data_IF_277299563820
#
_entry.id   IF_277299563820
#
_cell.length_a   1.000
_cell.length_b   1.000
_cell.length_c   1.000
_cell.angle_alpha   90.00
_cell.angle_beta   90.00
_cell.angle_gamma   90.00
#
_symmetry.space_group_name_H-M   'P 1'
#
loop_
_entity.id
_entity.type
_entity.pdbx_description
1 polymer ?
#
# COMPACT_ATOMS: atom_id res chain seq x y z
N UNK A 1 -6.86 14.68 19.89
CA UNK A 1 -5.96 14.17 21.29
C UNK A 1 -5.35 13.11 20.87
N UNK A 2 -5.37 11.98 20.60
CA UNK A 2 -4.88 10.29 20.27
C UNK A 2 -3.89 11.04 19.07
N UNK A 3 -4.12 11.29 18.12
CA UNK A 3 -3.06 11.75 16.82
C UNK A 3 -2.07 12.25 17.24
N UNK A 4 -2.35 13.86 17.93
CA UNK A 4 -1.10 14.37 17.88
C UNK A 4 -0.17 13.54 19.43
N UNK A 5 -0.72 12.85 20.20
CA UNK A 5 -0.18 11.90 21.17
C UNK A 5 0.29 10.96 20.60
N UNK A 6 0.12 10.41 18.90
CA UNK A 6 0.66 8.88 18.37
C UNK A 6 1.88 10.09 17.76
N UNK A 7 1.73 10.60 17.26
CA UNK A 7 3.12 11.71 16.44
C UNK A 7 3.95 12.33 17.85
N UNK A 8 3.15 12.96 18.60
CA UNK A 8 4.31 13.06 20.21
C UNK A 8 5.17 11.82 20.94
N UNK A 9 4.46 10.60 20.86
CA UNK A 9 5.09 9.59 21.35
C UNK A 9 6.30 9.57 20.33
N UNK A 10 5.54 9.15 19.06
CA UNK A 10 7.21 8.83 17.75
C UNK A 10 8.08 10.08 17.83
N UNK A 11 7.93 11.06 18.26
CA UNK A 11 9.04 12.36 18.55
C UNK A 11 9.76 11.80 19.70
N UNK A 12 8.65 11.35 20.83
CA UNK A 12 9.38 11.31 22.06
C UNK A 12 10.35 9.91 21.87
N UNK A 13 10.04 9.25 20.96
CA UNK A 13 10.73 7.64 20.50
C UNK A 13 11.62 7.96 19.69
N UNK A 14 12.12 8.85 19.33
CA UNK A 14 13.28 9.26 18.57
C UNK A 14 14.80 9.42 19.22
N UNK A 15 14.98 9.48 20.38
CA UNK A 15 16.33 9.50 21.06
C UNK A 15 16.62 7.64 21.50
N UNK A 16 15.47 6.92 21.96
CA UNK A 16 15.29 5.81 21.96
C UNK A 16 15.65 4.89 20.81
N UNK A 17 15.36 5.11 18.93
CA UNK A 17 15.79 4.73 18.08
C UNK A 17 16.96 5.24 17.79
N UNK A 18 17.79 6.45 18.54
CA UNK A 18 19.10 6.47 18.46
C UNK A 18 20.09 5.99 19.36
N UNK A 19 19.66 4.90 20.55
CA UNK A 19 19.83 4.24 21.34
C UNK A 19 19.95 2.84 20.78
N UNK A 20 19.08 2.33 20.08
CA UNK A 20 19.08 1.36 19.50
C UNK A 20 19.96 1.26 18.34
N UNK A 21 19.95 1.93 17.61
CA UNK A 21 20.66 1.57 16.58
C UNK A 21 21.92 1.79 16.86
N UNK A 22 22.54 2.53 17.79
CA UNK A 22 24.04 2.61 18.71
C UNK A 22 24.48 1.39 19.38
N UNK A 23 23.26 0.28 19.67
CA UNK A 23 23.53 -0.42 20.38
C UNK A 23 23.47 -1.62 19.43
N UNK A 24 22.66 -1.99 18.34
CA UNK A 24 23.11 -2.22 17.52
C UNK A 24 24.24 -2.54 16.91
N UNK A 25 24.65 -1.20 16.47
CA UNK A 25 25.77 -1.16 15.52
C UNK A 25 27.35 -1.57 16.40
N UNK A 26 27.43 -1.79 17.95
CA UNK A 26 28.21 -2.07 18.45
C UNK A 26 28.32 -3.52 19.15
N UNK A 27 26.83 -3.80 18.73
CA UNK A 27 26.91 -5.39 19.02
C UNK A 27 26.49 -6.49 17.83
N UNK A 28 26.54 -6.13 16.91
CA UNK A 28 27.09 -6.75 15.31
C UNK A 28 27.96 -6.29 14.44
N UNK A 29 28.68 -5.35 15.10
CA UNK A 29 30.37 -4.64 14.72
C UNK A 29 31.05 -5.60 14.47
N UNK A 30 31.63 -6.38 13.48
CA UNK A 30 32.69 -7.16 12.97
C UNK A 30 33.94 -7.27 14.56
N UNK A 31 33.86 -5.94 14.85
CA UNK A 31 34.96 -5.59 15.68
C UNK A 31 35.08 -6.13 17.33
N UNK A 32 34.18 -6.30 16.97
CA UNK A 32 33.34 -6.84 19.00
C UNK A 32 32.72 -8.19 18.79
N UNK A 33 34.04 -8.87 19.86
CA UNK A 33 34.26 -9.94 19.93
C UNK A 33 32.74 -10.80 20.32
N UNK A 34 32.01 -10.24 21.18
CA UNK A 34 30.96 -10.14 21.68
C UNK A 34 29.36 -10.74 20.72
N UNK A 35 29.53 -9.93 19.55
CA UNK A 35 29.21 -10.06 18.46
C UNK A 35 28.89 -11.56 18.09
N UNK A 36 29.83 -12.28 17.86
CA UNK A 36 29.45 -13.57 17.69
C UNK A 36 29.31 -14.82 18.59
N UNK A 37 29.17 -14.18 19.82
CA UNK A 37 28.63 -14.96 20.56
C UNK A 37 26.94 -14.98 20.99
N UNK A 38 26.38 -16.32 21.56
CA UNK A 38 24.64 -15.88 21.47
C UNK A 38 24.07 -14.81 22.15
N UNK A 39 24.23 -14.83 23.41
CA UNK A 39 24.12 -13.52 23.96
C UNK A 39 24.15 -12.23 23.28
N UNK A 40 25.59 -11.95 22.73
CA UNK A 40 25.99 -10.52 21.40
C UNK A 40 24.45 -10.97 20.64
N UNK A 41 24.00 -11.71 19.74
CA UNK A 41 23.19 -11.69 18.65
C UNK A 41 21.92 -11.33 19.31
N UNK A 42 21.67 -11.96 20.31
CA UNK A 42 20.10 -11.82 21.20
C UNK A 42 20.28 -10.38 21.69
N UNK A 43 21.04 -9.62 21.86
CA UNK A 43 21.35 -8.21 22.16
C UNK A 43 21.05 -7.34 20.87
N UNK A 44 21.70 -8.16 19.73
CA UNK A 44 21.54 -7.38 18.89
C UNK A 44 19.93 -7.20 17.99
N UNK A 45 19.45 -8.74 17.95
CA UNK A 45 18.75 -8.68 17.51
C UNK A 45 17.13 -8.23 18.42
N UNK A 46 17.31 -7.85 19.63
CA UNK A 46 16.73 -6.99 20.74
C UNK A 46 16.19 -5.77 19.98
N UNK A 47 17.69 -5.04 19.77
CA UNK A 47 17.61 -3.81 18.98
C UNK A 47 17.27 -3.63 17.90
N UNK A 48 17.08 -4.41 17.44
CA UNK A 48 16.88 -4.65 15.64
C UNK A 48 15.02 -4.64 16.10
N UNK A 49 14.31 -5.70 17.01
CA UNK A 49 12.83 -5.70 17.17
C UNK A 49 12.97 -3.75 17.59
N UNK A 50 13.61 -3.59 18.82
CA UNK A 50 13.34 -1.97 18.95
C UNK A 50 13.18 -1.11 18.16
N UNK A 51 14.30 -0.59 16.95
CA UNK A 51 14.28 -0.17 16.01
C UNK A 51 12.87 -0.65 15.20
N UNK A 52 12.72 -1.60 14.90
CA UNK A 52 11.76 -1.84 14.11
C UNK A 52 10.28 -1.45 14.60
N UNK A 53 10.23 -1.81 15.72
CA UNK A 53 8.90 -1.66 16.35
C UNK A 53 8.76 -0.13 16.45
N UNK A 54 9.41 1.25 16.51
CA UNK A 54 9.88 2.57 16.62
C UNK A 54 9.85 3.33 15.32
N UNK A 55 10.76 2.59 14.04
CA UNK A 55 11.11 3.20 13.12
C UNK A 55 9.99 3.73 11.74
N UNK A 56 9.76 4.36 11.30
CA UNK A 56 8.84 4.96 10.31
C UNK A 56 9.26 4.56 8.83
N UNK A 57 9.07 3.42 8.25
CA UNK A 57 9.45 3.21 7.09
C UNK A 57 8.96 4.08 6.12
N UNK A 58 9.84 4.14 5.14
CA UNK A 58 9.32 4.66 3.67
C UNK A 58 8.89 3.71 3.19
N UNK A 59 7.83 4.63 1.86
CA UNK A 59 7.15 3.55 0.98
C UNK A 59 8.66 2.98 0.18
N UNK A 60 8.18 1.19 0.04
CA UNK A 60 8.94 0.53 -0.45
C UNK A 60 9.34 0.51 -1.98
N UNK A 61 9.52 0.70 -2.63
CA UNK A 61 10.78 0.84 -4.29
C UNK A 61 9.55 0.04 -4.37
N UNK A 62 9.68 -0.45 -6.13
CA UNK A 62 8.89 -2.03 -6.74
C UNK A 62 9.61 -2.95 -7.25
N UNK A 63 10.77 -2.68 -6.87
CA UNK A 63 11.65 -3.72 -7.03
C UNK A 63 11.70 -4.85 -8.29
N UNK A 64 10.97 -4.12 -9.07
CA UNK A 64 11.12 -4.51 -10.18
C UNK A 64 11.49 -4.07 -11.75
N UNK A 65 13.13 -4.73 -11.80
CA UNK A 65 13.63 -4.16 -13.17
C UNK A 65 13.43 -4.53 -14.26
N UNK A 66 12.99 -5.79 -14.49
CA UNK A 66 12.97 -6.61 -15.32
C UNK A 66 11.55 -7.57 -15.46
N UNK A 67 11.16 -8.11 -16.35
CA UNK A 67 10.05 -9.00 -16.27
C UNK A 67 10.42 -10.06 -17.56
N UNK A 68 10.36 -11.14 -17.72
CA UNK A 68 10.73 -12.05 -18.56
C UNK A 68 9.21 -12.42 -19.64
N UNK A 69 9.60 -12.34 -20.81
CA UNK A 69 8.33 -12.83 -21.70
C UNK A 69 8.90 -13.27 -22.75
N UNK A 70 8.50 -14.79 -22.66
CA UNK A 70 9.42 -15.88 -24.19
C UNK A 70 10.78 -16.07 -23.91
N UNK A 71 10.99 -16.17 -22.33
CA UNK A 71 12.48 -16.64 -22.53
C UNK A 71 13.52 -15.17 -22.61
N UNK A 72 12.57 -14.15 -22.92
CA UNK A 72 14.11 -12.87 -23.03
C UNK A 72 13.12 -11.49 -21.69
N UNK A 73 14.28 -11.61 -21.46
CA UNK A 73 14.60 -10.13 -19.94
C UNK A 73 13.94 -9.15 -20.86
N UNK A 74 12.50 -8.61 -20.36
CA UNK A 74 12.52 -6.91 -20.87
C UNK A 74 13.23 -6.03 -19.51
N UNK A 75 13.15 -4.75 -19.65
CA UNK A 75 13.78 -4.33 -18.75
C UNK A 75 12.61 -3.27 -18.68
N UNK A 76 11.94 -2.97 -17.00
CA UNK A 76 10.36 -2.22 -16.65
C UNK A 76 11.08 -1.06 -15.70
N UNK A 77 10.36 -0.14 -16.29
CA UNK A 77 10.86 1.20 -15.41
C UNK A 77 8.81 1.70 -15.05
N UNK A 78 8.91 1.93 -13.66
CA UNK A 78 7.87 2.26 -13.17
C UNK A 78 7.69 4.14 -13.54
N UNK A 79 6.66 4.56 -14.05
CA UNK A 79 6.75 5.94 -14.14
C UNK A 79 5.91 6.31 -13.87
N UNK A 80 5.15 7.68 -13.10
CA UNK A 80 4.14 8.32 -12.80
C UNK A 80 3.68 9.10 -14.21
N UNK A 81 2.58 8.64 -15.11
CA UNK A 81 2.38 9.30 -15.81
C UNK A 81 0.72 9.71 -15.60
N UNK A 82 -0.05 10.00 -14.81
CA UNK A 82 -0.98 10.90 -14.37
C UNK A 82 -1.00 11.27 -12.72
N UNK A 83 -1.43 12.42 -12.20
CA UNK A 83 -0.97 12.80 -11.11
C UNK A 83 -2.72 13.54 -10.99
N UNK A 84 -2.71 13.38 -9.52
CA UNK A 84 -3.98 13.90 -9.33
C UNK A 84 -3.48 13.69 -7.45
N UNK A 85 -4.16 14.80 -6.79
CA UNK A 85 -3.59 15.55 -5.18
C UNK A 85 -3.69 14.50 -4.52
N UNK A 86 -4.79 13.25 -4.27
CA UNK A 86 -4.57 12.38 -3.81
C UNK A 86 -4.00 11.07 -4.47
N UNK A 87 -4.01 11.07 -5.90
CA UNK A 87 -3.21 9.47 -6.18
C UNK A 87 -1.94 9.77 -7.27
N UNK A 88 -1.75 9.04 -7.59
CA UNK A 88 -0.54 8.67 -8.78
C UNK A 88 -1.23 8.06 -9.70
N UNK A 89 -1.00 7.75 -10.63
CA UNK A 89 -1.28 6.60 -11.66
C UNK A 89 0.16 5.99 -11.73
N UNK A 90 0.98 5.26 -11.76
CA UNK A 90 1.86 4.56 -12.11
C UNK A 90 1.78 3.23 -13.17
N UNK A 91 2.31 3.86 -14.45
CA UNK A 91 2.73 2.67 -15.44
C UNK A 91 4.19 2.34 -15.08
N UNK A 92 4.31 0.68 -15.46
CA UNK A 92 4.99 0.34 -15.37
C UNK A 92 5.82 -0.17 -17.16
N UNK A 93 6.39 1.00 -17.63
CA UNK A 93 6.73 1.01 -19.05
C UNK A 93 8.13 -0.26 -19.37
N UNK A 94 7.60 -1.07 -19.93
CA UNK A 94 8.65 -1.64 -20.73
C UNK A 94 9.45 -1.51 -22.08
N UNK A 95 10.62 -1.74 -21.81
CA UNK A 95 11.57 -1.40 -22.94
C UNK A 95 10.64 -1.56 -24.32
N UNK A 96 10.48 -1.12 -25.25
CA UNK A 96 9.90 -1.27 -26.62
C UNK A 96 10.56 -1.87 -27.49
N UNK A 97 11.75 -1.78 -27.38
CA UNK A 97 12.86 -2.51 -28.64
C UNK A 97 13.01 -4.30 -27.74
N UNK A 98 13.28 -4.39 -26.50
CA UNK A 98 13.29 -5.81 -25.93
C UNK A 98 11.92 -6.36 -26.31
N UNK A 99 10.90 -5.28 -26.10
CA UNK A 99 9.37 -5.97 -26.04
C UNK A 99 8.81 -6.57 -26.99
N UNK A 100 9.40 -6.13 -28.42
CA UNK A 100 9.05 -6.24 -29.80
C UNK A 100 9.81 -7.36 -30.09
N UNK A 101 10.77 -7.61 -29.63
CA UNK A 101 11.89 -8.84 -29.85
C UNK A 101 11.21 -10.00 -28.80
N UNK A 102 10.64 -10.07 -28.08
CA UNK A 102 10.56 -11.07 -26.89
C UNK A 102 8.70 -11.33 -27.15
N UNK A 103 7.87 -10.34 -26.98
CA UNK A 103 6.63 -10.82 -27.65
C UNK A 103 6.15 -10.91 -29.34
N UNK A 104 7.14 -10.17 -30.35
CA UNK A 104 6.56 -10.14 -31.26
C UNK A 104 5.96 -8.32 -31.78
N UNK A 105 6.24 -8.23 -33.10
CA UNK A 105 6.31 -6.57 -33.51
C UNK A 105 4.60 -6.42 -33.13
N UNK A 106 3.67 -7.48 -33.55
CA UNK A 106 2.64 -7.45 -34.06
C UNK A 106 1.45 -7.33 -31.99
N UNK A 107 2.69 -8.13 -31.53
CA UNK A 107 2.02 -8.25 -30.36
C UNK A 107 1.12 -7.30 -29.41
N UNK A 108 -0.40 -8.00 -29.20
CA UNK A 108 -1.52 -7.39 -28.61
C UNK A 108 -1.13 -7.31 -27.22
N UNK A 109 -1.01 -5.83 -26.37
CA UNK A 109 -0.61 -5.46 -25.01
C UNK A 109 -2.54 -4.99 -24.34
N UNK A 110 -2.34 -5.67 -23.77
CA UNK A 110 -3.75 -5.25 -23.23
C UNK A 110 -3.66 -3.93 -21.74
N UNK A 111 -4.06 -3.43 -21.81
CA UNK A 111 -4.16 -2.46 -20.70
C UNK A 111 -4.64 -2.46 -19.78
N UNK A 112 -4.31 -2.77 -18.54
CA UNK A 112 -4.61 -3.05 -17.14
C UNK A 112 -4.60 -1.88 -15.85
N UNK A 113 -5.82 -1.72 -15.31
CA UNK A 113 -5.41 -0.46 -14.67
C UNK A 113 -5.88 -1.50 -13.04
N UNK A 114 -4.54 -1.76 -12.48
CA UNK A 114 -4.68 -2.09 -10.85
C UNK A 114 -5.39 -1.50 -9.87
N UNK A 115 -6.16 -1.08 -9.09
CA UNK A 115 -6.88 -0.32 -8.36
C UNK A 115 -6.61 -1.19 -6.77
N UNK A 116 -5.30 -0.06 -6.29
CA UNK A 116 -4.30 -0.84 -5.20
C UNK A 116 -5.43 -0.46 -3.77
N UNK A 117 -5.96 -0.96 -2.42
CA UNK A 117 -6.39 -0.46 -1.67
C UNK A 117 -5.54 0.48 -0.94
N UNK A 118 -6.33 1.56 -0.59
CA UNK A 118 -5.92 2.71 0.54
C UNK A 118 -5.35 2.16 2.02
N UNK A 119 -6.04 1.01 2.41
CA UNK A 119 -5.60 0.56 3.58
C UNK A 119 -4.63 -0.40 3.85
N UNK A 120 -3.51 -0.94 2.70
CA UNK A 120 -2.58 -1.53 2.51
C UNK A 120 -1.03 -0.65 2.67
N UNK A 121 -1.39 0.60 3.24
CA UNK A 121 -0.33 1.19 3.40
C UNK A 121 0.37 1.68 1.91
N UNK A 122 0.75 1.25 1.36
CA UNK A 122 0.96 1.41 -0.30
C UNK A 122 1.22 0.60 -1.11
N UNK A 123 0.59 0.88 -2.48
CA UNK A 123 0.38 0.42 -3.66
C UNK A 123 1.99 -0.91 -4.29
N UNK A 124 2.90 -1.03 -3.29
CA UNK A 124 3.38 -1.98 -3.41
C UNK A 124 3.08 -3.04 -2.90
N UNK A 125 2.64 -3.10 -2.04
CA UNK A 125 1.86 -4.37 -1.38
C UNK A 125 1.38 -5.35 -2.37
N UNK A 126 0.84 -4.99 -3.58
CA UNK A 126 0.55 -5.87 -5.05
C UNK A 126 1.41 -5.81 -6.01
N UNK A 127 2.55 -5.37 -5.01
CA UNK A 127 3.97 -5.47 -6.55
C UNK A 127 4.16 -7.45 -6.71
N UNK A 128 3.46 -8.48 -6.43
CA UNK A 128 3.79 -9.60 -6.80
C UNK A 128 2.56 -9.75 -7.77
N UNK A 129 1.29 -8.76 -7.85
CA UNK A 129 0.18 -8.64 -9.08
C UNK A 129 0.85 -7.99 -10.45
N UNK A 130 1.69 -7.25 -9.71
CA UNK A 130 1.98 -6.10 -10.77
C UNK A 130 3.23 -7.09 -11.82
N UNK A 131 3.95 -7.73 -10.87
CA UNK A 131 5.20 -8.82 -11.10
C UNK A 131 4.78 -9.73 -12.10
N UNK A 132 3.22 -10.57 -11.86
CA UNK A 132 2.39 -11.64 -12.35
C UNK A 132 1.99 -11.04 -13.88
N UNK A 133 1.39 -9.49 -14.00
CA UNK A 133 0.85 -9.37 -14.80
C UNK A 133 1.28 -8.73 -16.40
N UNK A 134 3.03 -8.29 -15.55
CA UNK A 134 3.65 -7.72 -16.83
C UNK A 134 4.36 -8.53 -18.01
N UNK A 135 4.46 -10.14 -17.65
CA UNK A 135 4.69 -10.44 -19.21
C UNK A 135 3.51 -10.28 -20.49
N UNK A 136 1.87 -10.35 -19.68
CA UNK A 136 1.18 -9.76 -20.92
C UNK A 136 0.50 -8.82 -21.21
N UNK A 137 0.49 -7.67 -20.50
CA UNK A 137 -0.02 -6.57 -20.14
C UNK A 137 0.88 -5.46 -19.79
N UNK A 138 0.15 -4.05 -20.94
CA UNK A 138 0.40 -3.03 -20.18
C UNK A 138 -0.15 -2.83 -18.73
N UNK A 139 0.58 -2.78 -18.07
CA UNK A 139 0.13 -2.68 -16.24
C UNK A 139 0.30 -0.81 -15.91
N UNK A 140 -0.92 -0.34 -14.99
CA UNK A 140 -1.13 0.49 -14.57
C UNK A 140 -1.45 0.33 -13.22
N UNK A 141 -1.22 0.80 -12.34
CA UNK A 141 -1.55 1.22 -10.85
C UNK A 141 -1.89 2.08 -9.96
N UNK A 142 -2.77 1.90 -9.31
CA UNK A 142 -3.47 3.66 -8.32
C UNK A 142 -2.07 3.38 -6.99
N UNK A 143 -1.69 4.87 -7.17
CA UNK A 143 -0.75 4.77 -5.72
C UNK A 143 -1.26 6.26 -4.94
N UNK A 144 -1.81 5.94 -4.22
CA UNK A 144 -2.78 6.97 -3.02
C UNK A 144 -1.53 7.17 -2.66
N UNK A 145 -1.63 8.58 -2.64
CA UNK A 145 -0.86 9.55 -1.55
C UNK A 145 -1.60 9.40 -0.17
N UNK A 146 -0.71 9.67 0.61
CA UNK A 146 -1.07 9.61 2.36
C UNK A 146 -1.92 10.99 2.39
N UNK A 147 -2.96 10.72 2.47
CA UNK A 147 -3.91 12.39 2.92
C UNK A 147 -2.98 13.66 3.79
N UNK A 148 -2.92 12.65 4.79
CA UNK A 148 -1.46 13.57 5.60
C UNK A 148 -0.46 14.79 5.17
N UNK A 149 -0.59 14.54 3.79
CA UNK A 149 0.83 14.75 3.21
C UNK A 149 0.42 16.36 1.96
N UNK A 150 -1.32 15.51 1.54
CA UNK A 150 -2.47 16.49 0.86
C UNK A 150 -2.26 17.84 1.72
N UNK A 151 -2.06 19.07 0.96
CA UNK A 151 -2.20 20.49 1.21
C UNK A 151 -4.40 20.44 1.82
N UNK A 152 -4.67 20.99 2.70
CA UNK A 152 -6.13 21.41 3.10
C UNK A 152 -6.71 22.02 1.64
N UNK A 153 -6.11 22.66 0.98
CA UNK A 153 -6.43 23.38 -0.22
C UNK A 153 -6.75 22.43 -0.95
N UNK A 154 -6.65 21.31 -1.26
CA UNK A 154 -6.35 20.00 -2.36
C UNK A 154 -7.79 19.86 -2.19
N UNK A 155 -8.79 20.36 -1.39
CA UNK A 155 -10.66 19.86 -1.14
C UNK A 155 -10.26 19.02 -0.06
N UNK A 156 -11.70 17.82 -0.47
CA UNK A 156 -11.67 17.09 0.55
C UNK A 156 -11.46 15.53 -0.62
N UNK A 157 -11.69 14.35 0.23
CA UNK A 157 -11.56 13.33 -0.66
C UNK A 157 -12.28 12.26 0.32
N UNK A 158 -13.16 12.00 -0.52
CA UNK A 158 -14.69 11.12 0.12
C UNK A 158 -14.84 9.79 -1.00
N UNK A 159 -15.96 9.15 -1.12
CA UNK A 159 -15.92 7.62 -1.50
C UNK A 159 -16.12 8.41 -2.96
N UNK A 160 -17.54 9.76 -3.41
CA UNK A 160 -17.55 9.46 -4.71
C UNK A 160 -15.98 10.61 -5.62
N UNK A 161 -15.28 11.59 -4.54
CA UNK A 161 -13.76 11.67 -5.02
C UNK A 161 -13.14 9.95 -5.51
N UNK A 162 -13.10 9.17 -4.80
CA UNK A 162 -12.45 8.02 -5.22
C UNK A 162 -13.16 7.31 -6.59
N UNK A 163 -14.41 7.05 -6.49
CA UNK A 163 -14.95 7.03 -7.61
C UNK A 163 -14.64 7.72 -8.88
N UNK A 164 -14.88 8.96 -9.07
CA UNK A 164 -14.41 10.44 -9.96
C UNK A 164 -12.58 9.72 -9.85
N UNK A 165 -12.16 9.89 -9.22
CA UNK A 165 -10.29 9.29 -9.48
C UNK A 165 -10.17 7.78 -10.84
N UNK A 166 -11.31 6.81 -10.45
CA UNK A 166 -11.24 5.25 -11.20
C UNK A 166 -11.83 6.09 -12.59
N UNK A 167 -12.83 6.55 -12.61
CA UNK A 167 -13.16 7.46 -13.73
C UNK A 167 -12.38 7.81 -14.64
N UNK A 168 -11.52 8.74 -13.90
CA UNK A 168 -10.31 9.50 -14.22
C UNK A 168 -9.22 9.09 -15.36
N UNK A 169 -9.06 8.23 -14.19
CA UNK A 169 -7.64 7.06 -14.85
C UNK A 169 -7.80 6.16 -15.82
N UNK A 170 -9.40 5.25 -15.70
CA UNK A 170 -10.04 4.43 -17.06
C UNK A 170 -9.94 5.62 -18.32
N UNK A 171 -10.42 6.60 -18.17
CA UNK A 171 -10.54 7.77 -19.54
C UNK A 171 -8.88 8.02 -20.19
N UNK A 172 -7.90 8.10 -18.70
CA UNK A 172 -6.73 8.23 -19.02
C UNK A 172 -6.02 7.52 -20.04
N UNK A 173 -6.50 5.79 -19.29
CA UNK A 173 -5.90 5.02 -20.19
C UNK A 173 -6.61 4.83 -21.75
N UNK A 174 -7.54 5.22 -21.42
CA UNK A 174 -8.85 5.18 -22.72
C UNK A 174 -8.87 3.69 -23.23
N UNK A 175 -9.78 3.70 -24.18
CA UNK A 175 -10.67 2.11 -24.51
C UNK A 175 -10.43 0.96 -24.63
N UNK A 176 -10.86 -0.10 -23.70
CA UNK A 176 -10.27 -1.16 -24.04
C UNK A 176 -9.50 -1.61 -22.95
N UNK A 177 -9.29 -0.68 -22.03
CA UNK A 177 -8.67 -0.98 -20.74
C UNK A 177 -9.59 -2.07 -19.86
N UNK A 178 -8.45 -3.18 -18.94
CA UNK A 178 -8.92 -3.66 -18.18
C UNK A 178 -8.99 -2.89 -16.36
N UNK A 179 -9.53 -2.96 -15.87
CA UNK A 179 -9.67 -3.07 -14.24
C UNK A 179 -9.87 -4.35 -13.20
N UNK A 180 -8.87 -4.20 -12.13
CA UNK A 180 -9.16 -5.11 -11.32
C UNK A 180 -8.86 -4.42 -10.19
N UNK A 181 -9.50 -4.74 -9.42
CA UNK A 181 -10.15 -3.94 -7.46
C UNK A 181 -9.57 -5.20 -7.04
N UNK A 182 -8.18 -5.09 -5.98
CA UNK A 182 -8.27 -5.77 -4.89
C UNK A 182 -8.72 -5.23 -3.41
N UNK A 183 -9.42 -6.10 -2.74
CA UNK A 183 -10.17 -5.92 -1.49
C UNK A 183 -11.36 -4.46 -1.40
N UNK A 184 -10.03 -3.65 -0.97
CA UNK A 184 -11.33 -2.04 -0.17
C UNK A 184 -11.75 -1.40 -1.72
N UNK A 185 -10.97 -1.41 -2.71
CA UNK A 185 -11.80 -0.82 -4.05
C UNK A 185 -12.82 -1.47 -4.48
N UNK A 186 -13.54 -2.55 -4.78
CA UNK A 186 -14.09 -3.10 -5.52
C UNK A 186 -16.03 -2.47 -5.45
N UNK A 187 -16.44 -1.76 -4.17
CA UNK A 187 -17.51 -1.06 -4.56
C UNK A 187 -17.13 0.32 -5.61
N UNK A 188 -15.92 0.79 -4.88
CA UNK A 188 -15.96 2.22 -5.99
C UNK A 188 -15.73 1.71 -7.79
N UNK A 189 -14.79 0.78 -7.72
CA UNK A 189 -14.86 0.45 -8.91
C UNK A 189 -16.21 -0.05 -9.48
N UNK A 190 -17.00 -1.33 -9.09
CA UNK A 190 -18.18 -1.64 -9.46
C UNK A 190 -19.25 -0.15 -9.97
N UNK A 191 -19.05 0.96 -8.57
CA UNK A 191 -19.46 1.92 -8.53
C UNK A 191 -19.05 3.18 -10.53
N UNK A 192 -17.84 3.22 -10.27
CA UNK A 192 -17.23 3.83 -11.73
C UNK A 192 -17.78 3.30 -12.57
N UNK A 193 -18.05 1.84 -13.15
CA UNK A 193 -18.06 0.98 -14.34
C UNK A 193 -19.60 1.50 -14.44
N UNK A 194 -20.26 1.78 -13.41
CA UNK A 194 -22.06 1.55 -13.65
C UNK A 194 -22.28 3.11 -13.97
N UNK A 195 -21.69 4.10 -13.28
CA UNK A 195 -21.70 5.48 -14.04
C UNK A 195 -21.32 5.61 -15.91
N UNK A 196 -20.11 5.28 -15.69
CA UNK A 196 -19.34 5.26 -17.26
C UNK A 196 -20.21 4.25 -17.99
N UNK A 197 -20.99 3.12 -17.46
CA UNK A 197 -21.95 2.45 -18.46
C UNK A 197 -23.13 2.94 -19.09
N UNK A 198 -23.76 3.93 -17.89
CA UNK A 198 -25.16 4.65 -18.11
C UNK A 198 -24.70 5.67 -18.87
N UNK A 199 -23.41 6.34 -18.68
CA UNK A 199 -23.12 7.55 -19.88
C UNK A 199 -22.63 7.19 -21.29
N UNK A 200 -22.68 5.61 -21.40
CA UNK A 200 -22.08 5.55 -22.76
C UNK A 200 -20.46 5.74 -23.30
N UNK A 201 -19.87 5.44 -22.20
CA UNK A 201 -18.51 6.30 -21.92
C UNK A 201 -17.20 5.33 -22.84
N UNK A 202 -16.94 6.29 -23.63
CA UNK A 202 -16.25 5.45 -24.86
C UNK A 202 -14.97 4.79 -23.72
N UNK A 203 -14.57 4.86 -22.86
CA UNK A 203 -13.06 4.33 -21.85
C UNK A 203 -13.96 3.43 -21.17
N UNK A 204 -14.84 2.52 -21.57
CA UNK A 204 -15.74 1.73 -20.41
C UNK A 204 -14.72 0.21 -20.76
N UNK A 205 -14.37 0.14 -19.37
CA UNK A 205 -13.52 -1.30 -19.66
C UNK A 205 -14.07 -2.00 -19.85
N UNK A 206 -13.03 -3.05 -21.04
CA UNK A 206 -13.58 -4.04 -21.18
C UNK A 206 -13.79 -5.29 -20.29
N UNK A 207 -13.23 -5.26 -18.96
CA UNK A 207 -13.83 -6.01 -18.07
C UNK A 207 -13.36 -5.48 -16.78
N UNK A 208 -13.95 -6.03 -15.89
CA UNK A 208 -14.12 -5.74 -14.21
C UNK A 208 -13.74 -6.99 -13.72
N UNK A 209 -12.67 -7.16 -12.89
CA UNK A 209 -12.29 -8.26 -11.71
C UNK A 209 -12.12 -8.09 -10.35
N UNK A 210 -12.86 -8.49 -9.72
CA UNK A 210 -13.07 -7.91 -8.26
C UNK A 210 -12.07 -8.97 -7.44
N UNK A 211 -10.82 -8.59 -6.48
CA UNK A 211 -10.25 -9.67 -5.68
C UNK A 211 -10.76 -10.01 -4.50
N UNK A 212 -11.29 -10.15 -3.72
CA UNK A 212 -11.28 -10.64 -2.43
C UNK A 212 -12.06 -9.02 -1.86
N UNK A 213 -12.79 -8.18 -2.88
CA UNK A 213 -13.38 -7.26 -2.47
C UNK A 213 -15.00 -7.55 -1.83
N UNK A 214 -15.19 -6.64 -0.82
CA UNK A 214 -16.21 -6.83 -0.14
C UNK A 214 -17.79 -6.06 -0.78
N UNK A 215 -18.41 -6.69 -1.61
CA UNK A 215 -19.47 -6.02 -2.38
C UNK A 215 -21.38 -5.60 -1.49
N UNK A 216 -21.94 -7.29 -1.47
CA UNK A 216 -22.69 -7.10 -0.26
C UNK A 216 -22.28 -7.99 1.16
N UNK A 217 -21.98 -6.79 1.92
CA UNK A 217 -21.01 -7.50 3.42
C UNK A 217 -22.36 -7.76 4.23
N UNK A 218 -24.01 -7.76 3.84
CA UNK A 218 -24.47 -8.70 4.67
C UNK A 218 -24.31 -10.63 4.15
N UNK A 219 -23.64 -11.00 3.31
CA UNK A 219 -23.27 -12.07 3.38
C UNK A 219 -21.42 -12.51 3.76
N UNK A 220 -21.65 -13.42 4.28
CA UNK A 220 -20.25 -13.60 4.87
C UNK A 220 -18.85 -12.36 5.58
N UNK A 221 -19.96 -12.33 6.37
CA UNK A 221 -19.85 -11.05 7.73
C UNK A 221 -18.21 -11.45 8.28
N UNK A 222 -16.96 -10.75 7.48
CA UNK A 222 -16.08 -10.40 8.33
C UNK A 222 -15.80 -9.30 9.66
N UNK A 223 -14.28 -9.98 10.51
CA UNK A 223 -14.51 -9.04 11.97
C UNK A 223 -14.91 -7.73 11.18
N UNK A 224 -14.25 -6.98 10.63
CA UNK A 224 -14.81 -5.93 10.20
C UNK A 224 -16.07 -4.93 9.62
N UNK A 225 -16.70 -6.39 8.89
CA UNK A 225 -18.31 -5.89 9.06
C UNK A 225 -19.10 -6.11 10.39
N UNK A 226 -19.03 -7.34 11.30
CA UNK A 226 -19.32 -7.46 12.63
C UNK A 226 -19.71 -5.73 12.91
N UNK A 227 -18.22 -4.98 13.25
CA UNK A 227 -18.43 -3.87 13.92
C UNK A 227 -19.17 -2.88 13.30
N UNK A 228 -18.88 -2.73 12.22
CA UNK A 228 -20.03 -1.79 10.75
C UNK A 228 -21.44 -1.98 11.16
N UNK A 229 -21.77 -2.86 11.67
CA UNK A 229 -23.03 -3.69 12.03
C UNK A 229 -23.51 -3.49 13.59
N UNK A 230 -22.59 -2.95 14.42
CA UNK A 230 -22.60 -3.24 16.00
C UNK A 230 -22.39 -1.95 16.36
N UNK A 231 -21.94 -0.54 15.52
CA UNK A 231 -22.34 0.63 15.54
C UNK A 231 -22.41 1.29 14.81
N UNK A 232 -23.05 2.76 14.79
CA UNK A 232 -23.92 3.83 14.12
C UNK A 232 -22.43 4.86 13.56
N UNK A 233 -22.75 4.83 12.25
CA UNK A 233 -21.48 6.14 11.38
C UNK A 233 -21.49 7.07 12.48
N UNK A 234 -22.02 7.99 12.87
CA UNK A 234 -21.81 8.71 13.73
C UNK A 234 -20.31 8.42 15.10
N UNK A 235 -20.13 6.82 15.50
CA UNK A 235 -19.06 6.40 16.50
C UNK A 235 -17.94 6.72 15.83
N UNK A 236 -18.24 6.02 14.47
CA UNK A 236 -16.61 5.93 13.60
C UNK A 236 -15.90 7.19 13.04
N UNK A 237 -17.03 8.16 12.91
CA UNK A 237 -16.76 9.56 12.87
C UNK A 237 -16.68 10.13 13.73
N UNK A 238 -16.28 10.06 15.18
CA UNK A 238 -16.26 10.58 16.44
C UNK A 238 -15.13 9.69 16.87
N UNK A 239 -14.96 8.42 16.81
CA UNK A 239 -13.36 7.90 17.40
C UNK A 239 -12.54 7.56 16.89
N UNK A 240 -12.50 7.02 14.81
CA UNK A 240 -11.63 6.69 14.07
C UNK A 240 -11.05 8.15 13.26
N UNK A 241 -11.68 9.17 13.16
CA UNK A 241 -11.48 10.33 12.57
C UNK A 241 -10.85 11.61 13.42
N UNK A 242 -9.24 12.10 12.81
CA UNK A 242 -8.49 12.58 13.94
C UNK A 242 -8.19 13.81 12.49
N UNK A 243 -8.32 14.65 13.35
CA UNK A 243 -7.67 16.04 12.75
C UNK A 243 -5.98 15.88 12.56
N UNK A 244 -5.04 15.89 11.40
CA UNK A 244 -4.03 16.04 10.87
C UNK A 244 -3.13 17.05 11.75
N UNK A 245 -2.19 16.59 12.40
CA UNK A 245 -1.74 17.44 12.95
C UNK A 245 -0.64 18.58 12.30
N UNK A 246 -0.30 19.43 12.66
CA UNK A 246 0.98 20.28 12.87
C UNK A 246 2.45 19.31 12.57
N UNK A 247 3.42 19.83 11.70
CA UNK A 247 3.38 20.48 10.57
C UNK A 247 3.01 20.38 9.51
N UNK A 248 2.70 18.50 9.46
CA UNK A 248 2.12 17.93 8.02
C UNK A 248 1.25 19.40 6.98
N UNK A 249 1.89 18.99 5.96
CA UNK A 249 0.83 19.66 4.86
C UNK A 249 -0.44 20.01 4.82
N UNK A 250 -1.05 18.53 5.51
CA UNK A 250 -2.63 18.02 5.58
C UNK A 250 -3.16 19.14 6.41
N UNK A 251 -2.77 19.67 7.52
CA UNK A 251 -2.86 20.14 9.06
C UNK A 251 -4.21 20.11 8.74
N UNK A 252 -4.71 19.97 10.12
CA UNK A 252 -6.89 20.07 10.08
C UNK A 252 -7.15 19.05 8.82
N UNK A 253 -6.48 18.47 8.04
CA UNK A 253 -7.90 17.45 7.43
C UNK A 253 -8.40 16.67 8.43
N UNK A 254 -9.55 16.04 8.38
CA UNK A 254 -9.98 14.78 8.91
C UNK A 254 -9.42 13.41 8.35
N UNK A 255 -8.82 12.30 8.77
CA UNK A 255 -8.63 10.91 8.36
C UNK A 255 -8.47 9.83 9.48
N UNK A 256 -8.74 9.11 8.75
CA UNK A 256 -8.50 8.12 9.36
C UNK A 256 -7.28 6.98 9.49
N UNK A 257 -6.43 7.83 10.64
CA UNK A 257 -5.36 7.33 11.15
C UNK A 257 -4.50 6.16 10.65
N UNK A 258 -3.65 5.72 10.09
CA UNK A 258 -3.03 4.12 9.79
C UNK A 258 -2.77 3.66 10.74
N UNK A 259 -2.44 4.53 12.13
CA UNK A 259 -2.35 3.47 13.45
C UNK A 259 -3.11 3.02 14.20
N UNK A 260 -4.51 3.93 13.65
CA UNK A 260 -5.64 3.37 14.51
C UNK A 260 -5.76 1.84 13.63
N UNK A 261 -6.17 1.85 12.62
CA UNK A 261 -6.56 1.10 11.42
C UNK A 261 -5.33 -0.09 11.46
N UNK A 262 -3.99 -0.16 11.67
CA UNK A 262 -3.08 -1.21 12.00
C UNK A 262 -3.41 -1.33 13.30
N UNK A 263 -3.77 -0.85 14.57
CA UNK A 263 -4.03 -1.37 15.61
C UNK A 263 -5.51 -1.83 16.01
N UNK A 264 -6.69 -1.82 15.00
CA UNK A 264 -7.56 -2.75 14.62
C UNK A 264 -7.36 -4.03 13.95
N UNK A 265 -6.36 -4.06 12.82
CA UNK A 265 -6.01 -5.35 12.27
C UNK A 265 -5.47 -5.93 13.53
N UNK A 266 -4.42 -5.26 14.18
CA UNK A 266 -3.43 -6.37 15.17
C UNK A 266 -4.74 -6.74 16.31
N UNK A 267 -5.44 -6.49 17.20
CA UNK A 267 -6.04 -6.15 18.04
C UNK A 267 -6.93 -7.24 17.28
N UNK A 268 -7.49 -7.08 15.76
CA UNK A 268 -8.41 -8.33 15.49
C UNK A 268 -7.60 -10.06 15.15
N UNK A 269 -6.23 -9.44 15.44
CA UNK A 269 -5.47 -10.98 14.93
C UNK A 269 -4.15 -11.28 15.55
N UNK A 270 -4.72 -10.54 16.89
CA UNK A 270 -3.36 -10.64 18.11
C UNK A 270 -2.39 -11.74 18.05
N UNK A 271 -2.78 -13.21 18.17
CA UNK A 271 -2.12 -14.50 18.33
C UNK A 271 -0.90 -14.41 16.91
N UNK A 272 -1.53 -14.13 15.42
CA UNK A 272 -1.01 -14.31 14.21
C UNK A 272 0.23 -13.51 14.15
N UNK A 273 -0.10 -11.87 14.83
CA UNK A 273 0.96 -11.44 14.85
C UNK A 273 1.99 -11.43 16.44
N UNK A 274 1.56 -11.87 17.00
CA UNK A 274 2.70 -12.19 18.17
C UNK A 274 3.34 -13.55 17.77
N UNK A 275 2.87 -14.67 16.89
CA UNK A 275 3.58 -15.44 16.24
C UNK A 275 4.59 -15.41 14.87
N UNK A 276 4.49 -13.75 14.34
CA UNK A 276 5.23 -13.36 13.36
C UNK A 276 6.24 -12.86 14.04
N UNK A 277 5.78 -11.93 14.96
CA UNK A 277 7.61 -11.14 15.78
C UNK A 277 8.28 -12.48 16.38
N UNK A 278 7.52 -13.72 16.97
CA UNK A 278 8.62 -14.27 17.80
C UNK A 278 8.91 -15.14 16.44
N UNK A 279 8.44 -15.33 15.33
CA UNK A 279 9.11 -16.00 13.86
C UNK A 279 10.30 -15.03 13.81
N UNK A 280 10.00 -13.57 13.56
CA UNK A 280 11.03 -12.74 13.08
C UNK A 280 12.10 -12.22 13.67
N UNK A 281 12.07 -12.25 15.35
CA UNK A 281 13.19 -12.63 15.91
C UNK A 281 13.99 -13.46 16.27
N UNK A 282 12.99 -14.60 15.92
CA UNK A 282 14.25 -16.00 15.96
C UNK A 282 15.30 -16.15 14.94
N UNK A 283 14.55 -15.79 13.73
CA UNK A 283 15.31 -15.16 12.68
C UNK A 283 16.74 -14.42 13.02
N UNK A 284 16.19 -13.65 13.19
CA UNK A 284 17.25 -12.67 13.83
C UNK A 284 18.82 -13.00 15.09
N UNK A 285 18.27 -13.84 15.33
CA UNK A 285 19.23 -14.54 16.74
C UNK A 285 19.81 -15.77 15.72
N UNK A 286 19.17 -16.40 15.10
CA UNK A 286 19.50 -17.72 14.08
C UNK A 286 20.98 -16.92 13.32
N UNK A 287 20.46 -15.96 12.65
CA UNK A 287 21.21 -14.99 11.96
C UNK A 287 20.75 -15.50 9.98
N UNK A 288 20.48 -14.45 8.97
CA UNK A 288 20.14 -14.96 7.88
C UNK A 288 20.66 -15.82 7.19
N UNK A 289 20.35 -16.73 6.84
CA UNK A 289 20.17 -17.25 5.81
C UNK A 289 19.63 -16.92 4.58
#
# INVERSE_FOLDING_TARGET
>A
MLYHAYEMNYAMFKPMRYIAGFGKDLYSSPYNPIAYTLPGRVLSAGFDVLESMTRRYHKPGWKLPTTEINHTEVQVTPRVVHKNPFCNLVHFERDSLSLKTAAGKDAIQPRVLIVAPMSGHYATLLRGTVEALLPDNEVYITDWVSAREVPYSEGRFDMNDFIDYVIDMLRFIGPGAHVVGVCQPGPAILSAVSVMSADNSPSLPASMTLMGSPIDTRLSPTVPNKLAEERPLSWFQSQLIHSVPWPNPGFMRRVYPGFLQLGGFISMNQDRHNQAMKRYFNHLVEGDQ
#
